data_IF_804984002218
#
_entry.id   IF_804984002218
#
_cell.length_a   1.000
_cell.length_b   1.000
_cell.length_c   1.000
_cell.angle_alpha   90.00
_cell.angle_beta   90.00
_cell.angle_gamma   90.00
#
_symmetry.space_group_name_H-M   'P 1'
#
loop_
_entity.id
_entity.type
_entity.pdbx_description
1 polymer ?
#
# COMPACT_ATOMS: atom_id res chain seq x y z
N UNK A 1 -41.31 -28.34 -35.03
CA UNK A 1 -42.72 -29.45 -34.50
C UNK A 1 -41.39 -30.34 -33.78
N UNK A 2 -41.54 -29.50 -32.23
CA UNK A 2 -41.54 -30.98 -31.34
C UNK A 2 -41.02 -32.00 -30.89
N UNK A 3 -40.62 -32.07 -29.95
CA UNK A 3 -41.56 -31.62 -28.47
C UNK A 3 -39.55 -31.19 -27.45
N UNK A 4 -40.55 -30.62 -26.55
CA UNK A 4 -39.64 -30.57 -25.05
C UNK A 4 -39.83 -31.84 -23.90
N UNK A 5 -39.10 -32.35 -23.37
CA UNK A 5 -39.66 -32.97 -22.28
C UNK A 5 -38.52 -32.60 -20.86
N UNK A 6 -39.17 -31.94 -20.40
CA UNK A 6 -38.84 -31.66 -18.51
C UNK A 6 -38.61 -33.30 -17.56
N UNK A 7 -37.42 -32.92 -17.53
CA UNK A 7 -37.37 -33.65 -16.33
C UNK A 7 -37.04 -32.97 -14.80
N UNK A 8 -37.83 -33.45 -13.54
CA UNK A 8 -37.87 -32.70 -12.25
C UNK A 8 -36.95 -33.31 -11.53
N UNK A 9 -36.26 -31.84 -10.80
CA UNK A 9 -35.53 -32.61 -9.93
C UNK A 9 -35.36 -33.66 -9.07
N UNK A 10 -34.71 -34.02 -7.77
CA UNK A 10 -34.30 -34.69 -7.01
C UNK A 10 -34.47 -33.84 -5.70
N UNK A 11 -35.60 -33.67 -5.09
CA UNK A 11 -35.57 -33.15 -3.13
C UNK A 11 -34.69 -34.01 -2.63
N UNK A 12 -33.52 -33.07 -2.06
CA UNK A 12 -32.70 -33.77 -0.74
C UNK A 12 -33.08 -33.36 0.34
N UNK A 13 -33.14 -33.72 1.23
CA UNK A 13 -33.76 -33.57 2.74
C UNK A 13 -32.81 -33.52 3.57
N UNK A 14 -32.67 -32.31 4.10
CA UNK A 14 -31.67 -31.61 5.60
C UNK A 14 -31.83 -32.73 6.48
N UNK A 15 -31.14 -33.55 6.89
CA UNK A 15 -30.78 -33.83 8.02
C UNK A 15 -29.80 -33.18 8.94
N UNK A 16 -30.80 -32.34 10.00
CA UNK A 16 -29.91 -31.65 11.20
C UNK A 16 -28.94 -32.09 12.13
N UNK A 17 -27.88 -32.54 12.07
CA UNK A 17 -26.70 -33.17 12.66
C UNK A 17 -26.08 -31.93 13.75
N UNK A 18 -26.63 -31.50 15.29
CA UNK A 18 -26.51 -30.95 16.65
C UNK A 18 -24.94 -31.44 16.83
N UNK A 19 -24.13 -30.51 16.39
CA UNK A 19 -22.78 -30.70 17.07
C UNK A 19 -22.51 -29.64 17.99
N UNK A 20 -22.52 -30.44 19.26
CA UNK A 20 -22.22 -29.63 20.61
C UNK A 20 -21.36 -29.10 20.88
N UNK A 21 -21.37 -28.10 20.98
CA UNK A 21 -20.24 -26.72 21.72
C UNK A 21 -19.44 -28.33 22.63
N UNK A 22 -17.97 -27.53 23.18
CA UNK A 22 -16.99 -28.11 23.94
C UNK A 22 -17.06 -26.67 24.24
N UNK A 23 -17.44 -26.19 25.80
CA UNK A 23 -17.16 -25.75 26.63
C UNK A 23 -15.46 -25.43 26.78
N UNK A 24 -14.94 -24.42 26.48
CA UNK A 24 -13.53 -23.71 27.61
C UNK A 24 -13.87 -22.43 28.35
N UNK A 25 -13.93 -23.17 29.31
CA UNK A 25 -13.25 -22.16 30.50
C UNK A 25 -12.35 -21.02 30.03
N UNK A 26 -13.04 -19.68 30.52
CA UNK A 26 -11.57 -18.72 30.85
C UNK A 26 -11.46 -19.29 32.50
N UNK A 27 -10.38 -19.29 32.35
CA UNK A 27 -9.38 -19.73 33.68
C UNK A 27 -8.49 -18.28 32.84
N UNK A 28 -8.96 -16.68 33.84
CA UNK A 28 -7.80 -15.67 33.97
C UNK A 28 -6.49 -16.27 34.66
N UNK A 29 -5.43 -16.51 34.20
CA UNK A 29 -4.31 -16.27 34.95
C UNK A 29 -3.26 -14.61 34.65
N UNK A 30 -3.37 -13.78 35.56
CA UNK A 30 -2.43 -12.53 35.66
C UNK A 30 -0.99 -12.85 35.06
N UNK A 31 -0.63 -12.67 33.95
CA UNK A 31 1.04 -12.12 33.30
C UNK A 31 0.78 -11.19 33.60
N UNK A 32 1.72 -10.60 34.70
CA UNK A 32 2.46 -9.62 34.82
C UNK A 32 3.76 -9.11 34.23
N UNK A 33 3.43 -8.17 33.02
CA UNK A 33 4.22 -8.03 32.25
C UNK A 33 5.06 -6.65 32.94
N UNK A 34 6.20 -6.36 33.46
CA UNK A 34 6.78 -5.70 33.82
C UNK A 34 8.15 -5.57 33.07
N UNK A 35 7.75 -4.98 31.63
CA UNK A 35 8.87 -4.26 30.83
C UNK A 35 8.38 -2.83 30.23
N UNK A 36 8.49 -1.76 31.44
CA UNK A 36 8.14 -0.50 30.57
C UNK A 36 9.51 -0.10 30.14
N UNK A 37 9.50 0.33 28.32
CA UNK A 37 10.69 0.96 27.74
C UNK A 37 10.39 2.37 28.05
N UNK A 38 10.89 2.62 28.67
CA UNK A 38 11.33 4.19 29.64
C UNK A 38 11.33 5.27 28.34
N UNK A 39 10.26 5.75 27.53
CA UNK A 39 10.26 6.74 26.25
C UNK A 39 10.26 7.99 26.55
N UNK A 40 11.27 8.67 26.79
CA UNK A 40 11.34 10.16 26.66
C UNK A 40 11.26 10.75 25.47
N UNK A 41 9.90 11.58 25.18
CA UNK A 41 9.39 12.83 24.62
C UNK A 41 10.08 13.65 24.84
N UNK A 42 11.48 13.85 24.80
CA UNK A 42 12.09 15.38 25.15
C UNK A 42 12.95 15.21 23.90
N UNK A 43 13.04 16.10 23.13
CA UNK A 43 14.00 16.49 22.22
C UNK A 43 15.65 16.67 22.93
N UNK A 44 16.35 15.96 22.79
CA UNK A 44 17.91 15.76 23.04
C UNK A 44 18.78 16.00 21.91
N UNK A 45 19.10 17.33 21.88
CA UNK A 45 20.38 17.72 21.15
C UNK A 45 21.17 16.96 21.94
N UNK A 46 22.16 16.35 22.14
CA UNK A 46 23.58 16.50 21.94
C UNK A 46 24.58 14.97 21.99
N UNK A 47 25.25 14.63 21.16
CA UNK A 47 26.08 13.69 21.00
C UNK A 47 26.83 13.52 22.28
N UNK A 48 26.61 11.58 22.34
CA UNK A 48 27.89 10.81 23.16
C UNK A 48 27.31 9.21 23.20
N UNK A 49 28.49 8.50 21.95
CA UNK A 49 28.30 7.38 21.96
C UNK A 49 29.14 7.08 23.59
N UNK A 50 28.28 5.78 23.77
CA UNK A 50 28.69 4.34 24.23
C UNK A 50 28.01 3.28 23.55
N UNK A 51 28.59 2.04 23.43
CA UNK A 51 28.71 1.24 23.39
C UNK A 51 27.91 0.37 24.76
N UNK A 52 26.41 -0.50 24.32
CA UNK A 52 26.22 -1.39 24.73
C UNK A 52 26.46 -2.94 24.26
N UNK A 53 26.66 -3.58 25.17
CA UNK A 53 27.16 -4.88 24.48
C UNK A 53 25.74 -5.97 24.49
N UNK A 54 25.56 -7.46 23.72
CA UNK A 54 24.91 -8.18 23.59
C UNK A 54 24.85 -8.98 24.84
N UNK A 55 23.52 -9.18 24.72
CA UNK A 55 23.00 -10.45 26.27
C UNK A 55 21.80 -11.06 24.85
N UNK A 56 22.25 -12.57 24.96
CA UNK A 56 20.99 -13.70 24.66
C UNK A 56 20.08 -13.77 23.97
N UNK A 57 20.08 -14.34 22.94
CA UNK A 57 19.09 -14.86 21.97
C UNK A 57 18.14 -16.29 22.92
N UNK A 58 16.83 -16.28 22.73
CA UNK A 58 16.51 -17.28 23.56
C UNK A 58 16.20 -18.69 22.13
N UNK A 59 17.13 -19.42 22.36
CA UNK A 59 16.65 -20.75 21.23
C UNK A 59 15.16 -21.26 21.49
N UNK A 60 14.40 -21.13 20.33
CA UNK A 60 13.44 -21.60 20.64
C UNK A 60 13.09 -23.17 20.46
N UNK A 61 12.82 -23.94 21.09
CA UNK A 61 12.47 -25.33 20.65
C UNK A 61 11.50 -25.71 20.23
N UNK A 62 11.55 -26.27 19.03
CA UNK A 62 10.42 -26.80 18.06
C UNK A 62 9.81 -27.68 18.83
N UNK A 63 8.83 -28.42 19.38
CA UNK A 63 8.17 -29.54 19.24
C UNK A 63 8.38 -30.30 18.11
N UNK A 64 8.86 -31.51 18.46
CA UNK A 64 8.69 -32.37 16.94
C UNK A 64 7.02 -33.17 16.90
N UNK A 65 6.83 -33.37 15.65
CA UNK A 65 5.50 -33.75 15.19
C UNK A 65 5.94 -35.13 14.51
N UNK A 66 5.02 -35.74 14.66
CA UNK A 66 5.06 -37.30 13.60
C UNK A 66 4.94 -37.33 12.40
N UNK A 67 5.93 -38.24 12.23
CA UNK A 67 5.98 -38.45 10.38
C UNK A 67 4.37 -39.09 9.79
N UNK A 68 4.14 -38.19 9.19
CA UNK A 68 2.90 -38.91 8.19
C UNK A 68 2.76 -38.07 6.98
N UNK A 69 3.53 -38.83 5.83
CA UNK A 69 4.02 -38.46 4.69
C UNK A 69 2.64 -38.12 3.60
N UNK A 70 2.71 -36.72 3.47
CA UNK A 70 1.37 -36.36 2.11
C UNK A 70 2.70 -35.28 1.81
N UNK A 71 2.22 -35.95 0.47
CA UNK A 71 3.26 -35.05 -0.76
C UNK A 71 3.30 -33.46 -0.62
N UNK A 72 4.78 -33.25 -0.46
CA UNK A 72 4.58 -31.57 0.20
C UNK A 72 4.68 -31.07 -1.66
N UNK A 73 3.48 -30.74 -1.61
CA UNK A 73 3.00 -29.93 -3.02
C UNK A 73 3.27 -28.02 -2.83
N UNK A 74 5.09 -27.75 -3.07
CA UNK A 74 5.53 -26.64 -2.67
C UNK A 74 4.38 -25.90 -3.73
N UNK A 75 3.98 -24.88 -2.97
CA UNK A 75 3.12 -23.60 -3.57
C UNK A 75 3.96 -23.11 -4.53
N UNK A 76 5.40 -22.99 -4.71
CA UNK A 76 6.45 -22.29 -5.78
C UNK A 76 6.06 -23.32 -7.41
N UNK A 77 6.17 -24.27 -7.05
CA UNK A 77 5.94 -25.77 -7.84
C UNK A 77 4.27 -25.40 -8.82
N UNK A 78 3.43 -25.18 -8.26
CA UNK A 78 2.63 -24.90 -8.73
C UNK A 78 2.34 -24.03 -10.13
N UNK A 79 3.19 -22.65 -9.94
CA UNK A 79 3.36 -21.43 -11.03
C UNK A 79 4.76 -22.08 -12.17
N UNK A 80 5.07 -23.23 -12.14
CA UNK A 80 6.51 -23.68 -12.91
C UNK A 80 5.68 -24.76 -13.48
N UNK A 81 4.40 -25.45 -13.45
CA UNK A 81 3.82 -26.53 -13.68
C UNK A 81 3.42 -25.78 -15.75
N UNK A 82 3.09 -24.78 -15.43
CA UNK A 82 2.33 -23.76 -16.51
C UNK A 82 3.21 -23.53 -17.75
N UNK A 83 4.69 -23.71 -17.62
CA UNK A 83 5.46 -23.05 -18.70
C UNK A 83 6.45 -24.12 -19.25
N UNK A 84 6.00 -24.69 -20.15
CA UNK A 84 6.74 -25.18 -21.40
C UNK A 84 6.77 -27.12 -21.24
N UNK A 85 5.24 -27.68 -21.87
CA UNK A 85 5.83 -28.52 -24.01
C UNK A 85 4.91 -28.79 -23.76
N UNK A 86 4.76 -28.66 -25.51
CA UNK A 86 3.98 -29.48 -26.34
C UNK A 86 2.60 -28.53 -26.61
N UNK A 87 2.18 -28.26 -28.08
CA UNK A 87 1.28 -28.10 -28.99
C UNK A 87 0.46 -29.30 -28.66
N UNK A 88 -1.01 -28.07 -28.74
CA UNK A 88 -2.32 -28.81 -28.85
C UNK A 88 -3.02 -29.84 -27.98
N UNK A 89 -3.21 -29.62 -26.80
CA UNK A 89 -4.41 -30.14 -26.03
C UNK A 89 -5.42 -29.24 -25.43
N UNK A 90 -6.34 -29.53 -25.19
CA UNK A 90 -7.31 -28.48 -24.96
C UNK A 90 -7.48 -28.36 -23.38
N UNK A 91 -7.01 -26.78 -23.25
CA UNK A 91 -7.25 -26.02 -22.60
C UNK A 91 -8.40 -25.88 -21.64
N UNK A 92 -9.20 -26.90 -21.76
CA UNK A 92 -10.88 -26.29 -21.42
C UNK A 92 -11.12 -26.77 -19.66
N UNK A 93 -10.30 -27.18 -18.95
CA UNK A 93 -10.08 -27.48 -17.32
C UNK A 93 -9.44 -26.24 -16.42
N UNK A 94 -8.80 -25.03 -17.35
CA UNK A 94 -8.81 -24.14 -16.02
C UNK A 94 -9.93 -23.35 -15.86
N UNK A 95 -10.50 -23.88 -14.60
CA UNK A 95 -11.95 -22.77 -14.45
C UNK A 95 -11.83 -21.18 -15.05
N UNK A 96 -12.11 -21.05 -16.20
CA UNK A 96 -12.01 -20.01 -16.47
C UNK A 96 -12.61 -19.14 -15.65
N UNK A 97 -11.49 -17.98 -15.47
CA UNK A 97 -11.88 -17.00 -13.95
C UNK A 97 -13.75 -15.94 -14.70
N UNK A 98 -14.71 -16.44 -13.61
CA UNK A 98 -15.95 -16.59 -14.26
C UNK A 98 -16.23 -14.80 -13.73
N UNK A 99 -15.18 -13.76 -13.86
CA UNK A 99 -15.19 -12.22 -14.46
C UNK A 99 -14.17 -12.01 -15.32
N UNK A 100 -14.68 -10.56 -16.35
CA UNK A 100 -13.85 -10.29 -16.75
C UNK A 100 -13.11 -9.22 -16.31
N UNK A 101 -11.66 -9.60 -16.52
CA UNK A 101 -10.68 -8.55 -15.82
C UNK A 101 -10.55 -7.21 -15.96
N UNK A 102 -10.35 -6.17 -14.85
CA UNK A 102 -10.46 -4.27 -15.63
C UNK A 102 -8.88 -4.47 -16.18
N UNK A 103 -8.68 -4.19 -16.92
CA UNK A 103 -7.97 -3.70 -18.15
C UNK A 103 -7.38 -1.94 -18.01
N UNK A 104 -6.19 -1.61 -17.96
CA UNK A 104 -6.07 -0.16 -18.07
C UNK A 104 -6.16 0.00 -19.63
N UNK A 105 -6.31 1.23 -20.18
CA UNK A 105 -6.21 1.75 -21.42
C UNK A 105 -4.54 1.60 -22.00
N UNK A 106 -4.75 1.00 -23.16
CA UNK A 106 -3.90 1.12 -24.24
C UNK A 106 -2.75 2.63 -24.58
N UNK A 107 -3.89 3.53 -24.60
CA UNK A 107 -3.27 5.09 -24.64
C UNK A 107 -3.26 5.52 -23.47
N UNK A 108 -3.21 5.51 -22.39
CA UNK A 108 -2.89 6.49 -21.21
C UNK A 108 -3.12 7.50 -20.98
N UNK A 109 -2.71 8.43 -22.52
CA UNK A 109 -3.02 9.70 -22.47
C UNK A 109 -4.20 10.01 -22.75
N UNK A 110 -5.16 9.38 -23.54
CA UNK A 110 -6.65 9.69 -23.24
C UNK A 110 -7.53 8.97 -22.21
N UNK A 111 -7.65 10.25 -21.40
CA UNK A 111 -7.71 10.30 -20.00
C UNK A 111 -8.84 11.25 -19.90
N UNK A 112 -9.88 11.01 -18.83
CA UNK A 112 -10.25 12.95 -18.38
C UNK A 112 -9.79 13.17 -17.43
N UNK A 113 -10.39 14.12 -17.03
CA UNK A 113 -10.17 14.90 -15.98
C UNK A 113 -10.26 14.38 -14.49
N UNK A 114 -9.86 14.31 -13.37
CA UNK A 114 -10.05 13.36 -12.52
C UNK A 114 -11.06 13.88 -11.49
N UNK A 115 -11.80 13.12 -10.94
CA UNK A 115 -12.78 13.62 -9.90
C UNK A 115 -12.65 13.79 -8.41
N UNK A 116 -12.94 14.94 -7.96
CA UNK A 116 -12.67 14.54 -6.59
C UNK A 116 -14.13 14.66 -5.98
N UNK A 117 -13.78 14.45 -4.56
CA UNK A 117 -15.42 15.12 -3.15
C UNK A 117 -15.12 16.49 -3.03
N UNK A 118 -15.84 17.57 -3.01
CA UNK A 118 -15.96 18.96 -2.72
C UNK A 118 -16.02 19.27 -3.99
N UNK A 119 -16.02 20.91 -3.95
CA UNK A 119 -15.71 21.66 -5.08
C UNK A 119 -14.29 21.80 -5.70
N UNK A 120 -14.38 21.46 -7.55
CA UNK A 120 -12.91 21.55 -7.94
C UNK A 120 -12.18 22.77 -7.84
N UNK A 121 -12.93 23.88 -7.79
CA UNK A 121 -12.48 25.09 -7.71
C UNK A 121 -11.68 25.35 -6.82
N UNK A 122 -11.66 24.62 -5.45
CA UNK A 122 -10.57 24.22 -4.32
C UNK A 122 -9.87 23.43 -4.41
N UNK A 123 -9.45 22.87 -5.00
CA UNK A 123 -8.27 22.14 -5.26
C UNK A 123 -6.97 23.19 -5.27
N UNK A 124 -6.18 22.36 -4.43
CA UNK A 124 -4.91 23.04 -4.29
C UNK A 124 -4.20 22.66 -5.58
N UNK A 125 -4.14 21.01 -5.88
CA UNK A 125 -3.45 20.71 -7.00
C UNK A 125 -4.31 20.52 -8.24
N UNK A 126 -4.07 20.39 -9.11
CA UNK A 126 -4.81 20.43 -10.82
C UNK A 126 -5.48 19.02 -10.98
N UNK A 127 -6.24 18.92 -11.18
CA UNK A 127 -7.14 17.53 -12.00
C UNK A 127 -6.43 16.72 -13.22
N UNK A 128 -5.98 17.96 -13.96
CA UNK A 128 -5.59 17.07 -15.44
C UNK A 128 -4.39 16.24 -14.82
N UNK A 129 -4.97 15.23 -14.48
CA UNK A 129 -3.33 13.50 -14.19
C UNK A 129 -3.48 13.04 -14.92
N UNK A 130 -3.71 13.01 -16.64
CA UNK A 130 -3.35 12.68 -18.01
C UNK A 130 -1.70 12.54 -18.10
N UNK A 131 -0.98 11.35 -18.51
CA UNK A 131 0.11 11.44 -18.50
C UNK A 131 0.50 11.92 -20.02
N UNK A 132 1.45 12.43 -20.17
CA UNK A 132 2.19 13.05 -21.61
C UNK A 132 2.31 12.14 -22.36
N UNK A 133 1.30 12.72 -23.95
CA UNK A 133 1.95 12.15 -25.05
C UNK A 133 3.62 11.41 -25.44
N UNK A 134 3.97 10.63 -24.95
CA UNK A 134 4.90 10.23 -25.63
C UNK A 134 5.42 9.84 -26.77
N UNK A 135 4.04 9.50 -27.29
CA UNK A 135 4.08 9.29 -29.22
C UNK A 135 2.87 9.21 -29.54
N UNK A 136 2.19 8.92 -30.64
CA UNK A 136 0.99 8.36 -30.78
C UNK A 136 0.82 7.21 -30.60
N UNK A 137 -0.14 6.41 -30.84
CA UNK A 137 -0.12 5.02 -30.93
C UNK A 137 0.70 4.31 -29.94
N UNK A 138 1.72 4.80 -29.19
CA UNK A 138 2.77 3.42 -28.49
C UNK A 138 1.87 2.93 -27.35
N UNK A 139 1.28 1.78 -27.46
CA UNK A 139 1.06 0.85 -26.41
C UNK A 139 2.40 0.45 -25.37
N UNK A 140 1.78 0.38 -23.90
CA UNK A 140 2.71 0.25 -22.89
C UNK A 140 3.41 -1.64 -23.90
N UNK A 141 4.71 -1.72 -23.62
CA UNK A 141 4.73 -3.12 -24.18
C UNK A 141 4.91 -4.09 -22.56
N UNK A 142 4.39 -5.05 -23.03
CA UNK A 142 4.52 -6.27 -21.63
C UNK A 142 5.81 -6.47 -21.03
N UNK A 143 5.60 -6.54 -20.07
CA UNK A 143 6.06 -6.46 -18.48
C UNK A 143 7.21 -7.92 -18.58
N UNK A 144 8.34 -7.29 -19.03
CA UNK A 144 9.27 -8.26 -18.88
C UNK A 144 10.80 -8.66 -17.49
N UNK A 145 10.77 -9.74 -17.00
CA UNK A 145 11.19 -9.88 -15.78
C UNK A 145 12.77 -9.62 -15.96
N UNK A 146 13.45 -8.68 -15.31
CA UNK A 146 14.96 -8.06 -15.69
C UNK A 146 15.81 -9.43 -14.78
N UNK A 147 16.86 -9.64 -15.80
CA UNK A 147 17.63 -10.37 -15.38
C UNK A 147 18.19 -11.30 -14.69
N UNK A 148 19.07 -10.41 -13.83
CA UNK A 148 19.72 -10.30 -12.68
C UNK A 148 19.58 -9.27 -11.86
N UNK A 149 19.60 -9.05 -10.95
CA UNK A 149 18.85 -7.93 -9.67
C UNK A 149 19.49 -8.22 -8.47
N UNK A 150 20.35 -7.17 -7.90
CA UNK A 150 20.61 -7.25 -6.70
C UNK A 150 19.20 -6.49 -5.63
N UNK A 151 18.90 -7.66 -4.60
CA UNK A 151 17.85 -7.55 -3.93
C UNK A 151 17.86 -6.16 -2.99
N UNK A 152 16.82 -4.83 -3.74
CA UNK A 152 16.33 -4.17 -2.90
C UNK A 152 16.03 -4.34 -1.90
N UNK A 153 16.56 -3.52 -0.49
CA UNK A 153 16.06 -3.13 0.91
C UNK A 153 16.31 -2.47 1.41
N UNK A 154 14.66 -1.91 1.75
CA UNK A 154 14.12 -0.73 1.73
C UNK A 154 14.32 -0.50 3.46
N UNK A 155 15.02 0.22 3.58
CA UNK A 155 15.37 0.92 5.24
C UNK A 155 14.11 1.63 5.73
N UNK A 156 13.71 1.46 7.23
CA UNK A 156 13.12 1.81 7.93
C UNK A 156 13.67 3.45 8.18
N UNK A 157 12.41 4.77 7.45
CA UNK A 157 12.79 5.36 7.52
C UNK A 157 13.68 6.24 8.81
N UNK A 158 13.26 5.62 9.68
CA UNK A 158 13.68 7.11 11.39
C UNK A 158 15.45 6.21 11.60
N UNK A 159 15.56 4.66 10.75
CA UNK A 159 16.52 4.44 11.32
C UNK A 159 18.26 4.81 9.46
N UNK A 160 17.48 5.74 8.90
CA UNK A 160 18.34 5.55 8.13
C UNK A 160 19.67 6.59 8.08
N UNK A 161 20.89 6.44 7.82
CA UNK A 161 21.86 7.08 7.50
C UNK A 161 21.47 8.44 6.95
N UNK A 162 22.95 9.68 7.50
CA UNK A 162 23.04 10.84 6.58
C UNK A 162 22.91 11.23 5.47
N UNK A 163 24.12 9.89 4.79
CA UNK A 163 24.39 9.23 3.66
C UNK A 163 22.98 9.08 2.71
N UNK A 164 21.89 7.90 3.41
CA UNK A 164 21.07 7.83 2.46
C UNK A 164 19.88 8.82 2.62
N UNK A 165 19.75 9.72 3.41
CA UNK A 165 18.94 11.05 3.82
C UNK A 165 19.54 12.14 2.47
N UNK A 166 20.96 11.59 2.57
CA UNK A 166 21.19 12.98 1.22
C UNK A 166 20.97 12.27 -0.27
N UNK A 167 21.60 10.82 -0.24
CA UNK A 167 20.89 10.27 -1.98
C UNK A 167 19.01 10.09 -1.96
N UNK A 168 19.07 10.32 -0.92
CA UNK A 168 17.37 10.45 -1.31
C UNK A 168 16.82 11.76 -1.52
N UNK A 169 17.20 12.75 -0.75
CA UNK A 169 17.06 14.09 -1.18
C UNK A 169 17.41 14.32 -2.87
N UNK A 170 18.55 14.08 -3.08
CA UNK A 170 19.12 14.04 -4.23
C UNK A 170 18.32 13.51 -5.56
N UNK A 171 17.68 12.04 -5.34
CA UNK A 171 16.50 11.36 -6.21
C UNK A 171 15.52 12.64 -6.66
N UNK A 172 14.90 12.80 -5.08
CA UNK A 172 13.56 14.48 -5.70
C UNK A 172 14.00 15.10 -5.73
N UNK A 173 15.34 15.87 -5.88
CA UNK A 173 15.54 17.29 -5.82
C UNK A 173 15.38 17.02 -7.78
N UNK A 174 16.24 15.68 -7.96
CA UNK A 174 15.91 15.66 -10.03
C UNK A 174 15.04 15.63 -10.31
N UNK A 175 14.40 14.58 -9.77
CA UNK A 175 12.81 14.76 -10.22
C UNK A 175 12.28 15.71 -10.20
N UNK A 176 12.47 16.59 -9.54
CA UNK A 176 11.71 17.88 -9.22
C UNK A 176 12.14 19.47 -10.22
N UNK A 177 13.46 18.90 -10.71
CA UNK A 177 14.17 19.41 -11.70
C UNK A 177 13.66 19.07 -12.77
N UNK A 178 13.06 17.92 -13.49
CA UNK A 178 12.55 17.61 -14.74
C UNK A 178 11.30 18.45 -15.19
N UNK A 179 11.46 18.61 -16.32
CA UNK A 179 9.90 19.06 -17.09
C UNK A 179 8.66 18.59 -16.40
N UNK A 180 7.64 19.39 -16.53
CA UNK A 180 6.45 19.04 -15.99
C UNK A 180 6.30 17.23 -16.83
N UNK A 181 6.30 17.89 -17.94
CA UNK A 181 5.93 16.56 -19.10
C UNK A 181 6.64 15.07 -19.29
N UNK A 182 7.95 15.63 -18.73
CA UNK A 182 9.17 14.14 -18.41
C UNK A 182 8.11 13.39 -17.62
N UNK A 183 7.70 12.24 -18.17
CA UNK A 183 6.87 10.96 -17.46
C UNK A 183 7.29 10.67 -16.17
N UNK A 184 8.88 10.71 -16.29
CA UNK A 184 9.73 10.59 -14.83
C UNK A 184 9.69 11.40 -13.73
N UNK A 185 9.16 12.72 -13.93
CA UNK A 185 9.07 14.34 -13.83
C UNK A 185 8.20 13.92 -11.78
N UNK A 186 8.55 14.36 -11.08
CA UNK A 186 8.23 13.90 -9.58
C UNK A 186 6.35 14.69 -9.58
N UNK A 187 5.89 15.30 -10.49
CA UNK A 187 4.72 15.72 -10.68
C UNK A 187 4.33 15.17 -11.52
N UNK A 188 4.43 13.97 -12.67
CA UNK A 188 4.35 13.11 -13.28
C UNK A 188 4.01 11.87 -12.48
N UNK A 189 4.95 11.33 -11.70
CA UNK A 189 4.88 10.59 -10.82
C UNK A 189 3.46 10.82 -9.79
N UNK A 190 3.50 12.05 -9.43
CA UNK A 190 2.11 12.14 -8.32
C UNK A 190 0.71 11.91 -8.71
N UNK A 191 0.63 12.58 -10.55
CA UNK A 191 -0.71 12.30 -11.80
C UNK A 191 -0.74 11.07 -12.02
N UNK A 192 0.01 9.81 -11.98
CA UNK A 192 -0.47 8.07 -11.63
C UNK A 192 -1.21 7.98 -10.61
N UNK A 193 -1.19 8.11 -9.20
CA UNK A 193 -2.04 8.03 -8.28
C UNK A 193 -3.04 8.60 -8.72
N UNK A 194 -3.42 10.29 -9.07
CA UNK A 194 -4.48 10.68 -9.22
C UNK A 194 -5.51 10.31 -10.08
N UNK A 195 -4.56 9.59 -11.34
CA UNK A 195 -5.23 9.05 -12.82
C UNK A 195 -6.65 8.23 -12.47
N UNK A 196 -5.32 6.78 -11.87
CA UNK A 196 -6.11 5.51 -11.20
C UNK A 196 -6.80 5.71 -10.22
N UNK A 197 -7.20 6.68 -9.34
CA UNK A 197 -7.80 6.59 -8.00
C UNK A 197 -8.73 8.17 -8.11
N UNK A 198 -9.17 8.41 -9.14
CA UNK A 198 -10.09 9.96 -9.20
C UNK A 198 -10.50 9.76 -10.45
N UNK A 199 -10.85 8.65 -11.39
CA UNK A 199 -12.16 8.29 -12.17
C UNK A 199 -11.51 9.15 -13.78
N UNK A 200 -9.66 8.96 -14.14
CA UNK A 200 -9.50 9.67 -15.09
C UNK A 200 -9.60 8.27 -16.33
N UNK A 201 -9.65 7.01 -16.10
CA UNK A 201 -9.90 6.21 -17.16
C UNK A 201 -10.98 5.45 -16.85
N UNK A 202 -11.25 4.98 -18.00
CA UNK A 202 -12.57 3.83 -18.44
C UNK A 202 -12.24 2.86 -18.39
N UNK A 203 -13.30 1.84 -18.15
CA UNK A 203 -13.05 -0.06 -18.43
C UNK A 203 -13.59 -0.45 -20.09
N UNK A 204 -13.01 0.41 -20.80
CA UNK A 204 -13.05 0.09 -21.95
C UNK A 204 -12.44 -0.71 -23.06
N UNK A 205 -11.06 -0.87 -22.03
CA UNK A 205 -10.48 -1.81 -22.67
C UNK A 205 -10.72 -3.06 -22.22
N UNK A 206 -11.68 -3.30 -21.30
CA UNK A 206 -11.99 -4.90 -20.89
C UNK A 206 -13.33 -4.71 -21.89
N UNK A 207 -14.22 -4.16 -22.12
CA UNK A 207 -15.19 -4.01 -22.94
C UNK A 207 -15.44 -2.88 -23.85
N UNK A 208 -16.70 -2.91 -24.44
CA UNK A 208 -16.81 -1.72 -25.30
C UNK A 208 -18.09 -1.35 -24.23
N UNK A 209 -19.34 -2.62 -23.89
CA UNK A 209 -20.26 -2.42 -22.82
C UNK A 209 -20.23 -1.69 -21.34
N UNK A 210 -18.57 -1.99 -21.30
CA UNK A 210 -18.14 -1.34 -19.75
C UNK A 210 -17.32 0.23 -20.02
N UNK A 211 -17.52 0.93 -20.86
CA UNK A 211 -17.12 2.49 -21.26
C UNK A 211 -17.59 2.72 -20.67
N UNK A 212 -18.80 3.07 -19.28
CA UNK A 212 -19.20 4.18 -18.77
C UNK A 212 -18.69 3.60 -16.97
N UNK A 213 -17.69 2.80 -16.99
CA UNK A 213 -17.51 2.83 -15.60
C UNK A 213 -16.07 2.69 -16.02
N UNK A 214 -15.50 3.50 -14.72
CA UNK A 214 -14.19 3.65 -14.35
C UNK A 214 -13.43 3.17 -13.84
N UNK A 215 -12.37 3.20 -13.35
CA UNK A 215 -11.16 2.34 -13.03
C UNK A 215 -10.84 2.91 -11.57
N UNK A 216 -11.34 2.08 -10.58
CA UNK A 216 -11.01 2.42 -9.36
C UNK A 216 -10.20 1.43 -9.23
N UNK A 217 -8.84 1.61 -8.10
CA UNK A 217 -7.46 0.79 -7.56
C UNK A 217 -8.22 1.18 -6.09
N UNK A 218 -8.63 1.91 -5.74
CA UNK A 218 -9.10 1.73 -3.80
C UNK A 218 -10.37 0.89 -4.01
N UNK A 219 -10.13 0.42 -2.51
CA UNK A 219 -11.41 -0.63 -2.05
C UNK A 219 -11.70 -2.27 -2.60
N UNK A 220 -11.06 -2.50 -2.98
CA UNK A 220 -10.83 -3.59 -3.63
C UNK A 220 -9.41 -4.35 -3.85
N UNK A 221 -9.61 -5.78 -4.12
CA UNK A 221 -8.10 -6.96 -4.31
C UNK A 221 -7.45 -5.99 -5.02
N UNK A 222 -7.55 -4.75 -6.10
CA UNK A 222 -6.61 -4.03 -7.24
C UNK A 222 -5.77 -3.22 -5.94
N UNK A 223 -5.92 -3.33 -4.81
CA UNK A 223 -4.99 -2.33 -4.01
C UNK A 223 -3.83 -2.01 -3.66
N UNK A 224 -3.78 -3.50 -3.31
CA UNK A 224 -2.23 -4.09 -3.23
C UNK A 224 -1.08 -4.11 -4.58
N UNK A 225 -1.81 -4.73 -5.34
CA UNK A 225 -0.67 -5.03 -6.62
C UNK A 225 -0.86 -3.73 -7.33
N UNK A 226 -1.98 -2.67 -7.35
CA UNK A 226 -1.68 -1.48 -7.68
C UNK A 226 -0.28 -0.69 -7.14
N UNK A 227 -0.47 -0.80 -5.72
CA UNK A 227 0.37 0.43 -5.26
C UNK A 227 1.62 -0.28 -5.32
N UNK A 228 1.57 -1.73 -5.05
CA UNK A 228 2.89 -2.48 -5.59
C UNK A 228 4.00 -1.95 -6.84
N UNK A 229 3.53 -2.06 -7.48
CA UNK A 229 4.06 -1.40 -9.31
C UNK A 229 3.93 -0.24 -9.06
N UNK A 230 3.24 0.74 -9.14
CA UNK A 230 3.62 1.69 -8.30
C UNK A 230 4.77 2.23 -8.13
N UNK A 231 5.24 1.52 -6.72
CA UNK A 231 5.95 1.98 -6.24
C UNK A 231 7.45 1.31 -6.78
N UNK A 232 7.40 0.27 -7.16
CA UNK A 232 8.31 -0.38 -8.36
C UNK A 232 8.96 0.05 -9.28
N UNK A 233 7.91 1.02 -9.90
CA UNK A 233 8.71 1.68 -10.96
C UNK A 233 9.30 2.79 -10.77
N UNK A 234 8.34 3.93 -9.58
CA UNK A 234 8.83 5.19 -8.44
C UNK A 234 10.11 4.42 -8.47
N UNK A 235 10.55 3.26 -7.59
CA UNK A 235 11.92 3.37 -6.73
C UNK A 235 13.02 3.03 -8.49
N UNK A 236 12.63 1.99 -8.93
CA UNK A 236 13.80 2.13 -10.34
C UNK A 236 13.81 2.95 -10.65
N UNK A 237 13.24 4.52 -10.76
CA UNK A 237 13.06 5.69 -11.71
C UNK A 237 14.31 6.23 -10.65
N UNK A 238 13.88 6.33 -9.50
CA UNK A 238 14.48 6.51 -8.45
C UNK A 238 16.24 6.45 -8.66
N UNK A 239 16.25 4.69 -8.52
CA UNK A 239 17.76 4.02 -9.28
C UNK A 239 18.35 4.77 -10.20
N UNK A 240 17.31 5.02 -11.32
CA UNK A 240 18.22 5.55 -12.71
C UNK A 240 18.85 6.97 -12.71
N UNK A 241 17.55 7.99 -11.67
CA UNK A 241 18.38 9.07 -11.88
C UNK A 241 19.74 9.93 -10.68
N UNK A 242 19.78 8.58 -9.92
CA UNK A 242 20.68 8.55 -8.81
C UNK A 242 22.15 7.77 -9.85
N UNK A 243 21.75 6.55 -11.09
CA UNK A 243 22.57 5.64 -11.55
C UNK A 243 23.04 4.93 -10.67
N UNK A 244 21.96 4.28 -9.56
CA UNK A 244 22.11 3.38 -8.59
C UNK A 244 21.15 2.34 -8.39
N UNK A 245 21.61 1.29 -9.47
CA UNK A 245 20.53 0.11 -9.16
C UNK A 245 20.23 -0.58 -7.84
N UNK A 246 21.08 -0.65 -7.02
CA UNK A 246 20.71 -0.83 -5.65
C UNK A 246 19.65 0.06 -4.62
N UNK A 247 19.49 1.17 -5.26
CA UNK A 247 18.81 1.97 -4.54
C UNK A 247 17.46 1.61 -4.55
N UNK A 248 16.90 1.47 -2.91
CA UNK A 248 16.11 1.31 -2.13
C UNK A 248 14.82 2.28 -1.62
N UNK A 249 13.44 2.12 -1.76
CA UNK A 249 12.41 3.39 -1.36
C UNK A 249 12.46 3.47 0.19
N UNK A 250 12.54 4.34 1.15
CA UNK A 250 12.52 4.11 2.75
C UNK A 250 10.85 3.55 2.58
N UNK A 251 10.62 3.11 4.65
CA UNK A 251 9.93 2.95 4.73
C UNK A 251 9.23 3.74 5.87
N UNK A 252 7.92 4.19 6.23
CA UNK A 252 7.38 4.69 7.62
C UNK A 252 6.87 3.08 8.39
N UNK A 253 8.17 2.75 9.28
CA UNK A 253 7.82 1.61 10.17
C UNK A 253 6.78 1.93 11.05
N UNK A 254 5.58 2.36 10.67
CA UNK A 254 4.73 2.86 12.01
C UNK A 254 4.38 2.12 13.25
N UNK A 255 4.33 0.72 12.63
CA UNK A 255 4.22 -0.43 13.05
C UNK A 255 5.10 -0.87 14.55
N UNK A 256 6.11 0.07 14.16
CA UNK A 256 7.56 -0.28 15.34
C UNK A 256 7.15 1.26 16.37
N UNK A 257 7.22 1.28 17.88
CA UNK A 257 6.86 2.20 18.51
C UNK A 257 7.91 3.75 18.13
N UNK A 258 8.96 3.08 17.94
CA UNK A 258 9.89 4.09 17.63
C UNK A 258 9.95 4.68 16.45
N UNK A 259 9.01 4.19 15.17
CA UNK A 259 8.70 5.01 13.93
C UNK A 259 7.44 5.55 13.51
N UNK A 260 6.35 5.47 15.34
CA UNK A 260 5.06 6.34 14.95
C UNK A 260 4.88 7.81 14.68
N UNK A 261 6.11 8.57 14.90
CA UNK A 261 6.64 9.55 14.25
C UNK A 261 6.61 9.95 12.98
N UNK A 262 6.42 10.87 12.16
CA UNK A 262 6.81 11.26 10.71
C UNK A 262 8.41 11.15 10.83
N UNK A 263 9.56 10.66 9.98
CA UNK A 263 10.82 10.49 10.08
C UNK A 263 11.30 11.75 9.63
N UNK A 264 12.13 12.10 10.65
CA UNK A 264 12.88 13.40 10.74
C UNK A 264 13.16 13.98 9.22
N UNK A 265 13.54 13.11 8.56
CA UNK A 265 14.00 13.47 7.19
C UNK A 265 13.43 13.98 6.85
N UNK A 266 12.06 14.27 6.59
CA UNK A 266 10.62 14.36 5.72
C UNK A 266 10.70 16.41 6.31
N UNK A 267 10.87 16.57 7.56
CA UNK A 267 10.77 17.72 7.79
C UNK A 267 12.18 18.70 8.45
N UNK A 268 13.36 17.91 7.96
CA UNK A 268 14.69 18.71 7.89
C UNK A 268 14.92 20.06 7.72
N UNK A 269 15.53 20.83 8.38
CA UNK A 269 15.52 22.57 8.10
C UNK A 269 16.89 22.29 7.42
N UNK A 270 16.82 22.41 6.05
CA UNK A 270 18.19 22.47 5.31
C UNK A 270 18.93 23.93 5.11
N UNK A 271 20.30 24.10 5.37
CA UNK A 271 20.89 25.27 4.21
C UNK A 271 21.07 24.86 2.92
N UNK A 272 20.74 26.19 2.19
CA UNK A 272 20.98 26.23 0.70
C UNK A 272 22.41 25.58 0.59
N UNK A 273 22.75 24.79 -0.81
CA UNK A 273 24.11 24.22 -0.75
C UNK A 273 25.08 25.42 -1.38
N UNK A 274 24.42 26.69 -1.83
CA UNK A 274 25.06 27.58 -2.46
C UNK A 274 26.03 28.88 -1.01
N UNK A 275 25.33 28.09 -0.11
CA UNK A 275 25.68 29.42 1.18
C UNK A 275 24.34 30.18 1.22
N UNK A 276 24.21 30.87 0.46
CA UNK A 276 23.78 32.41 0.10
C UNK A 276 22.55 32.46 1.29
N UNK A 277 22.79 33.42 2.00
CA UNK A 277 21.59 34.07 2.76
C UNK A 277 20.52 34.45 2.38
N UNK A 278 19.66 33.89 1.65
CA UNK A 278 18.31 34.53 1.35
C UNK A 278 18.15 35.07 2.63
N UNK A 279 17.27 36.21 2.81
CA UNK A 279 17.04 37.37 3.65
C UNK A 279 16.27 36.92 4.87
N UNK A 280 15.78 37.59 5.81
CA UNK A 280 15.02 36.98 6.68
C UNK A 280 13.83 36.42 6.65
N UNK A 281 13.06 36.93 5.58
CA UNK A 281 11.95 36.29 5.04
C UNK A 281 11.93 35.75 3.88
N UNK A 282 12.42 34.11 4.38
CA UNK A 282 11.39 33.05 3.47
C UNK A 282 11.68 31.75 4.03
N UNK A 283 10.46 31.27 4.40
CA UNK A 283 10.40 29.94 5.13
C UNK A 283 10.41 28.90 3.65
N UNK A 284 11.61 28.89 3.05
CA UNK A 284 11.68 27.67 2.27
C UNK A 284 12.27 26.57 2.92
N UNK A 285 11.78 25.45 3.31
CA UNK A 285 12.83 24.31 3.53
C UNK A 285 13.47 23.97 2.32
N UNK A 286 14.78 23.90 2.22
CA UNK A 286 15.67 23.43 0.63
C UNK A 286 15.71 22.05 0.91
N UNK A 287 14.84 21.24 1.56
CA UNK A 287 14.71 19.77 2.26
C UNK A 287 13.68 19.43 1.00
N UNK A 288 14.10 18.56 -0.47
CA UNK A 288 13.56 18.28 -1.56
C UNK A 288 12.93 17.49 -1.23
N UNK A 289 12.61 16.64 0.21
CA UNK A 289 11.22 16.08 0.50
C UNK A 289 10.08 16.29 1.43
N UNK A 290 10.35 17.61 1.86
CA UNK A 290 9.36 18.70 2.42
C UNK A 290 8.38 18.72 1.53
N UNK A 291 7.28 18.63 2.24
CA UNK A 291 5.94 19.29 1.67
C UNK A 291 5.33 19.97 2.72
N UNK A 292 4.55 21.52 1.83
CA UNK A 292 3.84 22.22 2.93
C UNK A 292 2.54 21.74 3.20
N UNK A 293 2.25 21.57 2.78
CA UNK A 293 0.75 20.47 2.67
C UNK A 293 0.29 19.52 3.75
N UNK A 294 1.54 19.71 4.56
CA UNK A 294 0.93 19.02 5.68
C UNK A 294 0.15 19.48 7.40
N UNK A 295 -0.58 18.15 8.22
CA UNK A 295 -1.30 18.93 9.14
C UNK A 295 -0.02 19.31 10.30
N UNK A 296 -0.16 20.65 10.25
CA UNK A 296 1.15 21.17 11.39
C UNK A 296 1.31 20.56 12.71
N UNK A 297 -0.28 20.40 13.00
CA UNK A 297 -0.55 19.70 14.42
C UNK A 297 -0.16 18.19 14.52
N UNK A 298 0.70 17.72 13.64
CA UNK A 298 0.08 16.26 13.46
C UNK A 298 1.81 16.06 13.36
N UNK A 299 2.49 17.03 12.97
CA UNK A 299 4.53 17.36 12.97
C UNK A 299 4.79 16.46 14.58
N UNK A 300 6.17 15.78 14.24
CA UNK A 300 7.09 15.35 15.42
C UNK A 300 6.96 16.50 16.69
N UNK A 301 6.73 16.71 17.76
CA UNK A 301 6.75 15.30 18.56
C UNK A 301 5.35 14.23 18.25
N UNK A 302 4.06 15.05 17.92
CA UNK A 302 3.05 14.18 17.61
C UNK A 302 3.03 12.59 17.11
N UNK A 303 2.89 11.46 17.70
CA UNK A 303 2.80 9.93 16.83
C UNK A 303 1.14 9.81 16.00
N UNK A 304 1.74 9.51 14.84
CA UNK A 304 0.55 8.63 14.04
C UNK A 304 -0.40 8.52 15.28
N UNK A 305 -1.87 8.31 14.67
CA UNK A 305 -2.64 8.36 15.41
C UNK A 305 -4.18 7.40 13.67
N UNK A 306 -3.97 6.03 14.37
CA UNK A 306 -4.59 5.18 13.41
C UNK A 306 -5.98 4.79 13.47
N UNK A 307 -6.51 5.79 14.95
CA UNK A 307 -7.88 5.68 14.79
C UNK A 307 -7.91 7.54 14.68
N UNK A 308 -7.47 7.80 14.17
CA UNK A 308 -7.70 9.55 13.64
C UNK A 308 -9.17 10.13 13.05
N UNK A 309 -9.92 11.04 13.90
CA UNK A 309 -11.21 11.18 13.52
C UNK A 309 -11.10 12.58 13.70
N UNK A 310 -11.37 13.83 12.38
CA UNK A 310 -11.18 15.18 12.41
C UNK A 310 -12.35 15.54 13.94
N UNK A 311 -13.48 14.80 13.89
CA UNK A 311 -14.64 16.05 14.62
C UNK A 311 -14.55 14.66 15.84
N UNK A 312 -13.44 13.96 15.98
CA UNK A 312 -13.94 13.30 17.19
C UNK A 312 -12.64 12.83 17.44
N UNK A 313 -11.57 13.26 18.50
CA UNK A 313 -10.23 13.72 18.73
C UNK A 313 -10.41 12.60 20.06
N UNK A 314 -10.17 11.83 20.38
CA UNK A 314 -9.57 11.19 22.01
C UNK A 314 -7.99 11.79 22.77
N UNK A 315 -8.11 12.01 23.62
CA UNK A 315 -6.39 12.88 23.76
C UNK A 315 -5.80 11.39 24.92
N UNK A 316 -5.05 11.02 23.94
CA UNK A 316 -3.92 9.70 24.62
C UNK A 316 -2.57 10.31 25.12
N UNK A 317 -2.15 10.00 26.34
CA UNK A 317 -0.83 9.74 26.37
C UNK A 317 -0.23 9.76 25.39
N UNK A 318 1.28 9.55 24.75
CA UNK A 318 2.21 8.78 24.01
C UNK A 318 2.39 7.34 24.36
N UNK A 319 2.36 6.82 25.77
CA UNK A 319 2.39 5.37 25.99
C UNK A 319 0.84 4.88 25.43
N UNK A 320 -0.39 5.34 25.71
CA UNK A 320 -1.52 4.79 25.25
C UNK A 320 -1.62 4.64 24.12
N UNK A 321 -0.81 6.06 23.09
CA UNK A 321 -1.43 6.14 21.82
C UNK A 321 -0.82 4.89 21.00
N UNK A 322 0.39 4.68 21.83
CA UNK A 322 1.36 3.78 21.27
C UNK A 322 0.77 2.33 20.94
N UNK A 323 0.30 1.64 22.41
CA UNK A 323 -0.70 0.49 22.62
C UNK A 323 -1.71 0.46 21.82
N UNK A 324 -2.37 1.84 21.41
CA UNK A 324 -4.06 2.29 20.48
C UNK A 324 -3.25 1.43 19.25
N UNK A 325 -2.27 2.30 18.49
CA UNK A 325 -1.37 2.01 17.60
C UNK A 325 -1.43 0.72 17.10
N UNK A 326 -0.85 -0.30 18.28
CA UNK A 326 0.05 -0.99 18.37
C UNK A 326 -1.38 -2.08 18.21
N UNK A 327 -2.40 -2.02 18.77
CA UNK A 327 -3.60 -3.10 18.78
C UNK A 327 -4.80 -2.80 17.64
N UNK A 328 -3.94 -1.68 16.79
CA UNK A 328 -5.07 -1.40 15.40
C UNK A 328 -4.25 -2.28 14.73
N UNK A 329 -2.87 -2.24 14.48
CA UNK A 329 -2.30 -3.19 13.60
C UNK A 329 -2.32 -4.62 13.80
N UNK A 330 -2.44 -4.82 15.21
CA UNK A 330 -2.93 -6.36 15.30
C UNK A 330 -4.18 -6.74 14.54
N UNK A 331 -5.46 -5.54 14.91
CA UNK A 331 -6.28 -6.57 14.47
C UNK A 331 -6.64 -6.03 12.93
N UNK A 332 -6.37 -5.63 12.16
CA UNK A 332 -6.05 -5.44 10.59
C UNK A 332 -5.27 -6.00 10.12
N UNK A 333 -4.14 -6.67 10.96
CA UNK A 333 -2.90 -7.41 10.24
C UNK A 333 -3.46 -8.93 10.16
N UNK A 334 -4.05 -9.20 11.34
CA UNK A 334 -4.60 -10.73 12.32
C UNK A 334 -5.66 -11.02 12.59
N UNK A 335 -6.45 -9.92 13.55
CA UNK A 335 -7.86 -10.40 14.31
C UNK A 335 -8.80 -10.08 13.45
N UNK A 336 -8.78 -9.22 12.07
CA UNK A 336 -9.29 -9.21 10.85
C UNK A 336 -9.33 -9.47 9.66
N UNK A 337 -8.20 -10.14 9.45
CA UNK A 337 -7.56 -10.58 8.06
C UNK A 337 -7.62 -12.32 8.24
N UNK A 338 -8.93 -12.45 8.15
CA UNK A 338 -8.80 -13.99 8.36
C UNK A 338 -8.96 -14.68 7.37
N UNK A 339 -8.79 -13.76 6.06
CA UNK A 339 -9.19 -14.58 4.50
C UNK A 339 -8.47 -13.46 3.91
N UNK A 340 -8.12 -13.98 2.66
CA UNK A 340 -7.86 -13.26 1.66
C UNK A 340 -8.25 -11.94 1.42
N UNK A 341 -9.58 -12.31 1.05
CA UNK A 341 -10.70 -11.43 0.36
C UNK A 341 -10.58 -9.81 1.62
N UNK A 342 -10.95 -9.97 2.99
CA UNK A 342 -11.23 -9.53 3.99
C UNK A 342 -9.55 -9.11 4.45
N UNK A 343 -8.28 -9.44 3.64
CA UNK A 343 -7.15 -9.14 3.87
C UNK A 343 -6.38 -8.74 2.83
N UNK A 344 -7.09 -8.56 1.37
CA UNK A 344 -6.51 -7.91 0.20
C UNK A 344 -7.81 -6.99 -0.40
N UNK A 345 -8.54 -7.00 0.28
CA UNK A 345 -10.25 -6.79 -0.51
C UNK A 345 -11.00 -7.69 -1.35
N UNK A 346 -12.25 -7.31 -1.23
CA UNK A 346 -13.35 -8.14 -2.34
C UNK A 346 -13.19 -8.06 -4.10
N UNK A 347 -13.49 -8.71 -4.50
CA UNK A 347 -13.34 -8.88 -5.80
C UNK A 347 -13.99 -7.69 -6.79
N UNK A 348 -13.00 -7.60 -7.64
CA UNK A 348 -13.66 -6.87 -8.27
C UNK A 348 -13.19 -6.91 -9.79
N UNK A 349 -14.34 -6.82 -10.78
CA UNK A 349 -14.69 -7.32 -12.42
C UNK A 349 -14.89 -6.05 -13.01
N UNK A 350 -15.10 -6.15 -14.06
CA UNK A 350 -15.59 -5.02 -14.93
C UNK A 350 -17.12 -4.82 -15.25
N UNK A 351 -17.57 -3.54 -15.16
CA UNK A 351 -18.56 -3.55 -15.33
C UNK A 351 -19.01 -3.34 -13.62
N UNK A 352 -18.38 -3.39 -12.69
CA UNK A 352 -18.61 -3.18 -11.46
C UNK A 352 -18.81 -1.90 -10.86
N UNK A 353 -19.82 -1.21 -10.58
CA UNK A 353 -20.07 0.43 -10.03
C UNK A 353 -19.14 0.47 -9.37
N UNK A 354 -18.63 1.96 -9.10
CA UNK A 354 -17.60 2.40 -7.86
C UNK A 354 -18.07 2.53 -6.79
N UNK A 355 -19.68 2.63 -6.19
CA UNK A 355 -20.35 2.79 -5.74
C UNK A 355 -21.25 2.16 -5.48
N UNK A 356 -20.54 0.49 -4.36
CA UNK A 356 -21.60 -0.32 -3.77
C UNK A 356 -21.70 0.12 -2.55
N UNK A 357 -22.51 0.18 -1.56
CA UNK A 357 -22.29 0.04 -0.29
C UNK A 357 -22.93 -1.05 0.00
N UNK A 358 -21.95 -1.39 0.80
CA UNK A 358 -21.90 -3.00 1.64
C UNK A 358 -20.23 -3.26 2.24
N UNK A 359 -20.41 -3.75 3.78
CA UNK A 359 -19.58 -3.91 4.09
C UNK A 359 -18.42 -4.86 4.08
N UNK A 360 -18.83 -5.66 2.53
CA UNK A 360 -17.80 -7.06 2.04
C UNK A 360 -17.04 -6.50 1.10
N UNK A 361 -16.38 -5.73 0.40
CA UNK A 361 -15.16 -4.94 -0.13
C UNK A 361 -14.27 -4.14 0.58
N UNK A 362 -14.12 -4.09 1.89
CA UNK A 362 -13.42 -3.31 2.61
C UNK A 362 -11.98 -3.98 3.16
N UNK A 363 -10.83 -3.22 2.54
CA UNK A 363 -9.59 -4.15 2.70
C UNK A 363 -9.56 -3.29 4.25
N UNK A 364 -8.99 -4.28 5.03
CA UNK A 364 -8.99 -3.86 6.86
C UNK A 364 -7.86 -3.02 6.76
N UNK A 365 -6.85 -2.72 6.12
CA UNK A 365 -5.77 -1.90 5.94
C UNK A 365 -5.91 -0.63 5.55
N UNK A 366 -6.82 -0.72 4.48
CA UNK A 366 -6.95 0.25 3.07
C UNK A 366 -7.94 0.94 4.42
N UNK A 367 -8.67 1.02 4.64
CA UNK A 367 -9.89 1.55 5.42
C UNK A 367 -9.40 1.77 7.35
N UNK A 368 -8.33 1.69 7.22
CA UNK A 368 -7.95 1.30 8.92
C UNK A 368 -6.33 2.27 9.14
N UNK A 369 -5.08 1.53 9.24
CA UNK A 369 -4.25 2.45 9.35
C UNK A 369 -3.71 3.24 8.08
N UNK A 370 -4.04 2.93 7.09
CA UNK A 370 -4.04 3.49 5.54
C UNK A 370 -5.07 4.79 5.54
N UNK A 371 -6.71 4.95 5.61
CA UNK A 371 -6.82 5.63 5.50
C UNK A 371 -7.25 6.74 7.04
N UNK A 372 -7.18 7.98 6.41
CA UNK A 372 -7.53 8.96 7.10
C UNK A 372 -9.40 8.50 6.93
N UNK A 373 -10.16 7.62 7.38
CA UNK A 373 -11.79 7.93 7.49
C UNK A 373 -12.16 8.86 6.36
N UNK A 374 -12.98 9.04 5.72
CA UNK A 374 -13.56 9.92 4.92
C UNK A 374 -14.60 10.50 6.15
N UNK A 375 -14.83 12.29 6.08
CA UNK A 375 -15.76 12.77 7.07
C UNK A 375 -17.03 12.14 6.36
N UNK A 376 -17.86 11.66 6.92
CA UNK A 376 -18.99 10.78 7.07
C UNK A 376 -19.70 11.68 7.90
N UNK A 377 -21.06 12.72 6.80
CA UNK A 377 -22.06 13.09 7.78
C UNK A 377 -23.42 12.26 8.10
#
# INVERSE_FOLDING_TARGET
MASFSFYTLPTSTSTTTTIKNPLFSKNSSHVKHSHRFKFSCKAAADNNEKSVENYDTPKLILPKSPSLDTQNVDRRNLLLGLGGLYSAANLTSIPSAFGVPIQAPDIISNCATATIRGKSSEAIRGLTCCPPVLRPSVKPADYKFPPNKAIRLRPAGQRVSEEYKEKFRKAIEIMKGYDDEDPHSWKQQAKVHCAYCNGAYNQLKSGAEFEKYIIQVHNSWLFFPFHRWYLYFLEKIMGNVLKDDTFALPYWNWDHPTGMTIPAMYEEKLKRPDGVKVGPEEGTRYNSLFDPLRNASHLPPTLIDFQYYPLKQEVYTCAEQIDVNLSVMYSQMIANALDTESFIGGPLVAGDPDKQPKKKRWVHREWGSHDCPPMGG
#
